data_IF_332743611669
#
_entry.id   IF_332743611669
#
_cell.length_a   1.000
_cell.length_b   1.000
_cell.length_c   1.000
_cell.angle_alpha   90.00
_cell.angle_beta   90.00
_cell.angle_gamma   90.00
#
_symmetry.space_group_name_H-M   'P 1'
#
loop_
_entity.id
_entity.type
_entity.pdbx_description
1 polymer ?
#
# COMPACT_ATOMS: atom_id res chain seq x y z
N UNK A 1 68.84 10.01 45.53
CA UNK A 1 69.55 9.56 44.39
C UNK A 1 68.14 8.74 43.35
N UNK A 2 68.03 9.02 42.21
CA UNK A 2 68.76 10.34 40.94
C UNK A 2 67.37 9.96 39.91
N UNK A 3 66.68 10.82 39.24
CA UNK A 3 67.23 11.45 38.26
C UNK A 3 67.23 9.95 37.15
N UNK A 4 66.66 10.04 36.11
CA UNK A 4 66.17 10.50 34.92
C UNK A 4 65.11 9.88 34.35
N UNK A 5 64.20 10.10 33.02
CA UNK A 5 64.29 11.54 32.36
C UNK A 5 62.53 11.66 31.71
N UNK A 6 62.14 12.84 31.48
CA UNK A 6 60.94 12.40 30.32
C UNK A 6 61.11 13.03 28.86
N UNK A 7 60.56 12.23 27.99
CA UNK A 7 60.57 12.47 26.32
C UNK A 7 58.67 12.81 25.88
N UNK A 8 58.85 13.90 25.13
CA UNK A 8 57.18 13.76 24.42
C UNK A 8 56.65 13.32 24.04
N UNK A 9 55.82 12.50 23.88
CA UNK A 9 55.16 11.69 23.04
C UNK A 9 54.48 12.61 21.73
N UNK A 10 54.94 12.63 20.41
CA UNK A 10 54.05 13.19 19.11
C UNK A 10 53.31 12.74 18.30
N UNK A 11 52.14 12.47 18.74
CA UNK A 11 50.78 11.85 18.19
C UNK A 11 49.89 12.64 17.11
N UNK A 12 50.19 13.85 17.61
CA UNK A 12 48.82 14.80 16.91
C UNK A 12 48.21 14.89 15.45
N UNK A 13 49.62 14.81 14.66
CA UNK A 13 50.21 15.30 13.55
C UNK A 13 49.95 14.59 12.40
N UNK A 14 49.11 13.11 12.20
CA UNK A 14 49.38 12.28 11.44
C UNK A 14 47.39 12.01 11.14
N UNK A 15 46.49 12.34 11.93
CA UNK A 15 45.31 12.16 11.97
C UNK A 15 44.53 13.26 11.21
N UNK A 16 44.91 14.46 11.35
CA UNK A 16 44.23 15.48 10.43
C UNK A 16 44.50 15.62 8.96
N UNK A 17 46.34 15.30 8.63
CA UNK A 17 46.51 15.16 7.51
C UNK A 17 45.39 14.26 6.35
N UNK A 18 45.36 12.98 6.92
CA UNK A 18 44.31 11.93 6.27
C UNK A 18 42.87 12.26 6.24
N UNK A 19 42.26 13.34 7.50
CA UNK A 19 41.14 13.63 7.06
C UNK A 19 40.30 14.59 6.10
N UNK A 20 41.85 15.89 5.85
CA UNK A 20 42.13 16.61 5.28
C UNK A 20 42.32 16.00 3.18
N UNK A 21 42.97 14.93 3.17
CA UNK A 21 42.69 14.22 1.92
C UNK A 21 41.49 13.29 1.58
N UNK A 22 40.89 12.91 2.88
CA UNK A 22 39.60 12.39 2.32
C UNK A 22 38.80 13.49 1.69
N UNK A 23 38.75 14.65 2.82
CA UNK A 23 37.71 15.59 2.47
C UNK A 23 37.94 16.21 1.40
N UNK A 24 39.04 16.73 0.69
CA UNK A 24 39.54 16.90 -0.67
C UNK A 24 39.26 16.44 -1.70
N UNK A 25 39.44 15.00 -1.96
CA UNK A 25 39.11 13.98 -2.34
C UNK A 25 37.63 13.73 -2.81
N UNK A 26 36.62 13.84 -1.78
CA UNK A 26 35.35 13.75 -1.81
C UNK A 26 34.98 15.32 -2.46
N UNK A 27 35.43 16.49 -2.17
CA UNK A 27 34.91 17.50 -2.90
C UNK A 27 35.37 17.79 -4.33
N UNK A 28 36.27 16.57 -4.80
CA UNK A 28 36.82 16.93 -6.06
C UNK A 28 35.87 16.04 -6.75
N UNK A 29 35.72 15.15 -6.34
CA UNK A 29 34.71 13.92 -6.57
C UNK A 29 33.20 14.69 -6.44
N UNK A 30 32.60 15.35 -6.37
CA UNK A 30 31.51 16.05 -5.93
C UNK A 30 31.20 16.93 -7.25
N UNK A 31 32.12 17.52 -7.18
CA UNK A 31 32.88 19.15 -8.23
C UNK A 31 32.77 18.07 -9.60
N UNK A 32 33.53 17.18 -9.90
CA UNK A 32 33.51 15.89 -11.06
C UNK A 32 32.23 15.50 -11.72
N UNK A 33 31.21 14.95 -10.54
CA UNK A 33 29.71 14.70 -10.61
C UNK A 33 29.00 15.18 -11.15
N UNK A 34 29.35 17.10 -10.25
CA UNK A 34 28.66 18.05 -11.02
C UNK A 34 28.79 18.52 -12.33
N UNK A 35 29.91 18.48 -12.63
CA UNK A 35 29.98 18.93 -13.93
C UNK A 35 29.57 18.07 -15.07
N UNK A 36 30.13 16.85 -14.88
CA UNK A 36 29.53 15.49 -15.98
C UNK A 36 28.02 15.56 -15.67
N UNK A 37 27.01 16.35 -14.55
CA UNK A 37 25.68 16.38 -14.36
C UNK A 37 25.42 17.46 -15.48
N UNK A 38 26.24 18.60 -15.27
CA UNK A 38 25.75 20.01 -16.14
C UNK A 38 26.28 20.11 -17.36
N UNK A 39 27.67 18.51 -17.90
CA UNK A 39 27.79 18.20 -19.28
C UNK A 39 27.19 17.68 -20.08
N UNK A 40 26.00 16.69 -19.08
CA UNK A 40 25.05 15.25 -19.50
C UNK A 40 23.67 16.26 -19.95
N UNK A 41 23.12 17.31 -19.45
CA UNK A 41 22.47 18.19 -19.72
C UNK A 41 22.11 19.43 -20.16
N UNK A 42 23.11 19.65 -21.62
CA UNK A 42 22.67 20.59 -22.09
C UNK A 42 21.40 21.18 -22.94
N UNK A 43 20.11 21.75 -22.16
CA UNK A 43 18.80 22.39 -22.30
C UNK A 43 18.54 23.16 -21.82
N UNK A 44 17.51 23.54 -22.75
CA UNK A 44 17.20 24.89 -22.51
C UNK A 44 16.12 25.38 -21.21
N UNK A 45 16.55 26.95 -21.36
CA UNK A 45 16.70 27.50 -19.82
C UNK A 45 15.29 27.53 -19.03
N UNK A 46 14.05 27.14 -19.79
CA UNK A 46 12.87 27.27 -19.00
C UNK A 46 12.57 26.01 -17.80
N UNK A 47 13.19 24.73 -17.39
CA UNK A 47 12.91 23.94 -16.68
C UNK A 47 13.92 24.13 -14.75
N UNK A 48 14.31 25.19 -14.86
CA UNK A 48 15.59 25.54 -14.06
C UNK A 48 15.44 25.24 -12.64
N UNK A 49 13.84 25.24 -12.22
CA UNK A 49 13.33 25.21 -10.75
C UNK A 49 12.91 23.76 -10.48
N UNK A 50 12.89 23.44 -11.81
CA UNK A 50 12.80 21.40 -11.96
C UNK A 50 13.65 20.59 -11.57
N UNK A 51 15.10 21.28 -12.02
CA UNK A 51 16.09 20.74 -12.20
C UNK A 51 17.11 20.85 -10.41
N UNK A 52 16.53 22.20 -9.50
CA UNK A 52 16.85 22.61 -8.37
C UNK A 52 16.06 21.11 -7.73
N UNK A 53 15.10 21.05 -7.51
CA UNK A 53 14.17 20.28 -7.21
C UNK A 53 14.57 18.97 -7.39
N UNK A 54 14.99 18.11 -8.63
CA UNK A 54 15.60 16.54 -8.50
C UNK A 54 16.51 16.31 -8.29
N UNK A 55 18.04 17.68 -8.26
CA UNK A 55 18.90 17.77 -8.02
C UNK A 55 18.56 17.83 -6.39
N UNK A 56 17.69 18.64 -5.49
CA UNK A 56 17.68 18.53 -4.21
C UNK A 56 17.17 17.26 -3.45
N UNK A 57 16.50 16.80 -4.10
CA UNK A 57 15.59 15.23 -3.61
C UNK A 57 17.31 14.36 -3.80
N UNK A 58 17.50 14.28 -4.81
CA UNK A 58 18.63 13.20 -5.49
C UNK A 58 19.72 13.37 -4.44
N UNK A 59 20.46 14.78 -4.09
CA UNK A 59 21.09 15.16 -2.98
C UNK A 59 21.19 14.82 -1.49
N UNK A 60 19.56 14.64 -1.24
CA UNK A 60 18.71 14.57 0.11
C UNK A 60 19.02 12.60 0.19
N UNK A 61 18.67 12.30 -0.81
CA UNK A 61 18.78 11.06 -0.51
C UNK A 61 20.23 10.25 -0.42
N UNK A 62 21.40 10.69 -1.64
CA UNK A 62 22.77 10.98 -1.36
C UNK A 62 23.23 10.92 -0.12
N UNK A 63 23.12 12.26 0.61
CA UNK A 63 23.43 13.18 2.21
C UNK A 63 22.94 12.40 2.90
N UNK A 64 21.63 11.20 2.96
CA UNK A 64 21.09 10.12 4.06
C UNK A 64 21.99 9.35 3.97
N UNK A 65 22.23 8.69 2.43
CA UNK A 65 23.48 7.88 2.36
C UNK A 65 24.40 8.06 3.21
N UNK A 66 24.97 9.34 2.79
CA UNK A 66 26.64 9.41 2.97
C UNK A 66 26.84 9.74 4.55
N UNK A 67 25.27 9.93 5.04
CA UNK A 67 25.65 10.33 7.07
C UNK A 67 26.01 8.77 7.59
N UNK A 68 24.82 7.83 6.67
CA UNK A 68 24.84 6.48 7.25
C UNK A 68 26.42 5.96 6.99
N UNK A 69 26.92 6.57 5.75
CA UNK A 69 28.77 5.53 5.61
C UNK A 69 29.28 6.54 6.60
N UNK A 70 28.96 7.17 7.41
CA UNK A 70 30.37 8.08 8.20
C UNK A 70 30.58 6.98 9.33
N UNK A 71 29.56 5.79 9.55
CA UNK A 71 29.48 4.90 10.30
C UNK A 71 29.90 3.32 10.62
N UNK A 72 30.09 3.02 9.30
CA UNK A 72 30.62 2.03 8.47
C UNK A 72 31.90 2.13 7.68
N UNK A 73 32.60 0.88 7.91
CA UNK A 73 34.02 1.29 7.09
C UNK A 73 34.47 0.50 5.77
N UNK A 74 33.28 0.37 4.86
CA UNK A 74 33.33 -0.37 3.66
C UNK A 74 33.58 0.74 2.48
N UNK A 75 34.51 1.30 2.01
CA UNK A 75 34.09 2.28 0.40
C UNK A 75 33.71 1.80 -0.44
N UNK A 76 34.79 0.35 -0.79
CA UNK A 76 34.90 -0.17 -2.21
C UNK A 76 33.56 -0.70 -2.39
N UNK A 77 32.86 -1.44 -1.43
CA UNK A 77 31.97 -2.51 -2.24
C UNK A 77 30.46 -0.90 -2.37
N UNK A 78 30.39 0.36 -1.97
CA UNK A 78 29.62 1.60 -2.47
C UNK A 78 30.46 1.78 -3.76
N UNK A 79 31.46 1.52 -4.04
CA UNK A 79 31.73 2.20 -5.59
C UNK A 79 31.51 1.66 -6.63
N UNK A 80 31.64 -0.04 -6.78
CA UNK A 80 31.38 -1.09 -7.28
C UNK A 80 29.49 -1.36 -7.40
N UNK A 81 28.72 -0.95 -5.95
CA UNK A 81 27.10 -0.84 -6.01
C UNK A 81 26.66 0.38 -6.76
N UNK A 82 27.40 1.38 -6.98
CA UNK A 82 26.96 2.57 -7.40
C UNK A 82 27.43 2.48 -9.36
N UNK A 83 28.67 1.91 -9.26
CA UNK A 83 28.70 1.31 -10.56
C UNK A 83 27.81 0.32 -11.72
N UNK A 84 27.62 -0.77 -10.90
CA UNK A 84 26.65 -1.75 -10.98
C UNK A 84 25.45 -0.66 -11.15
N UNK A 85 24.48 0.21 -10.28
CA UNK A 85 23.35 0.98 -10.80
C UNK A 85 23.53 1.87 -11.83
N UNK A 86 24.40 2.87 -11.77
CA UNK A 86 24.93 3.54 -12.86
C UNK A 86 25.10 2.87 -14.50
N UNK A 87 26.12 1.90 -14.24
CA UNK A 87 26.09 0.81 -15.83
C UNK A 87 24.61 0.52 -16.00
N UNK A 88 24.43 -0.42 -15.12
CA UNK A 88 22.67 -0.86 -15.19
C UNK A 88 21.69 0.69 -15.82
N UNK A 89 22.15 1.46 -15.57
CA UNK A 89 21.43 2.79 -16.02
C UNK A 89 21.57 3.00 -17.57
N UNK A 90 22.48 3.06 -17.74
CA UNK A 90 23.41 3.40 -19.26
C UNK A 90 23.05 2.85 -19.86
N UNK A 91 23.12 1.54 -20.39
CA UNK A 91 22.63 0.56 -21.01
C UNK A 91 21.19 0.16 -21.16
N UNK A 92 20.70 0.44 -22.17
CA UNK A 92 18.93 -0.10 -22.51
C UNK A 92 19.52 -1.52 -23.18
N UNK A 93 19.09 -2.68 -22.43
CA UNK A 93 19.26 -3.77 -22.86
C UNK A 93 18.15 -4.19 -23.64
N UNK A 94 17.49 -3.82 -25.10
CA UNK A 94 16.30 -4.14 -25.80
C UNK A 94 16.64 -5.76 -26.12
N UNK A 95 15.37 -6.44 -26.07
CA UNK A 95 15.14 -7.42 -26.56
C UNK A 95 14.14 -7.89 -27.87
N UNK A 96 14.70 -8.07 -29.01
CA UNK A 96 13.46 -8.21 -30.06
C UNK A 96 12.83 -9.71 -30.40
N UNK A 97 12.84 -10.14 -29.02
CA UNK A 97 12.16 -11.58 -29.04
C UNK A 97 12.11 -12.05 -27.57
N UNK A 98 11.40 -12.91 -27.21
CA UNK A 98 11.11 -14.03 -25.60
C UNK A 98 11.91 -13.89 -24.96
N UNK A 99 12.19 -13.32 -23.91
CA UNK A 99 13.33 -13.99 -22.66
C UNK A 99 12.96 -14.83 -21.87
N UNK A 100 13.84 -15.22 -20.76
CA UNK A 100 12.99 -16.29 -19.59
C UNK A 100 12.33 -15.11 -18.71
N UNK A 101 12.03 -14.19 -18.42
CA UNK A 101 11.64 -13.09 -17.60
C UNK A 101 10.66 -12.57 -18.12
N UNK A 102 10.87 -12.60 -19.68
CA UNK A 102 9.37 -11.73 -20.25
C UNK A 102 9.20 -13.26 -21.12
N UNK A 103 8.90 -13.86 -21.17
CA UNK A 103 8.37 -14.89 -22.48
C UNK A 103 7.49 -14.46 -23.18
N UNK A 104 5.97 -13.40 -23.06
CA UNK A 104 5.03 -13.15 -23.84
C UNK A 104 5.59 -11.93 -24.52
N UNK A 105 6.17 -11.08 -23.91
CA UNK A 105 6.46 -9.54 -24.35
C UNK A 105 7.69 -8.80 -24.50
N UNK A 106 8.06 -8.63 -25.60
CA UNK A 106 9.59 -7.83 -25.80
C UNK A 106 9.56 -6.73 -26.87
N UNK A 107 10.22 -5.77 -27.23
CA UNK A 107 11.02 -4.69 -27.67
C UNK A 107 10.16 -4.65 -29.23
N UNK A 108 9.82 -3.50 -29.73
CA UNK A 108 9.49 -3.82 -31.12
C UNK A 108 9.77 -1.99 -31.77
N UNK A 109 10.21 -2.27 -32.64
CA UNK A 109 10.33 -0.41 -33.25
C UNK A 109 8.66 -0.24 -33.71
N UNK A 110 8.08 1.14 -33.40
CA UNK A 110 7.07 1.66 -33.95
C UNK A 110 7.01 2.56 -35.25
N UNK A 111 6.05 2.14 -36.08
CA UNK A 111 6.56 2.23 -37.72
C UNK A 111 6.04 3.69 -37.80
N UNK A 112 5.88 4.36 -36.96
CA UNK A 112 5.65 6.01 -37.06
C UNK A 112 6.75 6.76 -36.42
N UNK A 113 7.54 6.03 -35.29
CA UNK A 113 8.64 7.01 -34.33
C UNK A 113 9.79 6.31 -34.18
N UNK A 114 10.22 4.79 -34.45
CA UNK A 114 11.18 4.14 -34.45
C UNK A 114 11.09 3.47 -33.18
N UNK A 115 12.63 3.13 -32.83
CA UNK A 115 12.71 2.76 -31.13
C UNK A 115 13.58 4.20 -30.59
N UNK A 116 12.94 4.70 -29.61
CA UNK A 116 13.34 5.75 -28.34
C UNK A 116 15.15 5.85 -28.26
N UNK A 117 15.59 6.53 -28.55
CA UNK A 117 17.03 6.67 -28.42
C UNK A 117 17.53 6.67 -26.28
N UNK A 118 16.25 7.15 -25.89
CA UNK A 118 16.19 7.03 -24.32
C UNK A 118 15.00 6.55 -23.84
N UNK A 119 15.38 5.75 -22.68
CA UNK A 119 14.04 5.68 -21.85
C UNK A 119 12.59 6.03 -22.17
N UNK A 120 11.16 5.39 -22.32
CA UNK A 120 10.09 6.25 -22.78
C UNK A 120 8.68 5.05 -22.20
N UNK A 121 8.09 6.14 -21.61
CA UNK A 121 6.46 5.86 -20.92
C UNK A 121 5.84 6.69 -21.17
N UNK A 122 4.82 6.10 -22.75
CA UNK A 122 3.82 6.63 -22.85
C UNK A 122 2.30 7.00 -21.94
N UNK A 123 2.70 6.89 -20.70
CA UNK A 123 1.67 7.50 -19.78
C UNK A 123 2.36 8.92 -19.11
N UNK A 124 3.87 9.04 -18.76
CA UNK A 124 4.85 9.76 -18.33
C UNK A 124 4.11 10.23 -17.35
N UNK A 125 3.29 11.69 -17.01
CA UNK A 125 2.54 11.94 -16.26
C UNK A 125 1.75 11.61 -15.28
N UNK A 126 1.28 10.58 -16.15
CA UNK A 126 0.02 9.74 -14.84
C UNK A 126 1.00 8.80 -14.35
N UNK A 127 1.61 8.12 -14.72
CA UNK A 127 2.98 6.92 -14.07
C UNK A 127 3.38 7.92 -12.73
N UNK A 128 4.34 9.13 -13.16
CA UNK A 128 4.36 10.04 -11.84
C UNK A 128 3.31 10.03 -10.82
N UNK A 129 2.53 10.64 -10.89
CA UNK A 129 0.93 10.37 -10.09
C UNK A 129 0.74 9.29 -9.18
N UNK A 130 0.40 8.24 -10.06
CA UNK A 130 0.43 7.08 -9.64
C UNK A 130 1.03 6.81 -8.63
N UNK A 131 2.66 6.94 -8.76
CA UNK A 131 3.85 6.44 -7.75
C UNK A 131 3.90 7.26 -6.47
N UNK A 132 3.09 8.38 -7.03
CA UNK A 132 2.94 9.51 -5.49
C UNK A 132 2.23 8.89 -4.92
N UNK A 133 0.73 8.68 -5.51
CA UNK A 133 -0.33 8.26 -5.30
C UNK A 133 -0.12 6.93 -3.93
N UNK A 134 0.55 5.90 -4.33
CA UNK A 134 0.98 4.69 -4.22
C UNK A 134 1.96 5.08 -2.83
N UNK A 135 3.20 5.98 -2.59
CA UNK A 135 3.62 6.13 -1.60
C UNK A 135 2.72 6.73 -0.51
N UNK A 136 1.52 7.50 -1.08
CA UNK A 136 0.59 8.07 0.09
C UNK A 136 -0.40 7.24 0.60
N UNK A 137 -0.77 6.04 -0.51
CA UNK A 137 -1.36 4.77 0.12
C UNK A 137 -0.29 3.62 0.76
N UNK A 138 0.87 3.71 0.48
CA UNK A 138 1.57 2.73 1.48
C UNK A 138 1.78 3.77 3.11
N UNK A 139 2.53 4.73 2.79
CA UNK A 139 2.44 5.47 4.29
C UNK A 139 1.56 5.80 5.25
N UNK A 140 -0.02 6.51 4.55
CA UNK A 140 -0.96 6.49 5.33
C UNK A 140 -1.65 5.04 5.59
N UNK A 141 -1.94 4.28 4.95
CA UNK A 141 -2.95 2.91 4.93
C UNK A 141 -2.46 1.98 5.99
N UNK A 142 -1.07 2.15 6.32
CA UNK A 142 0.13 1.39 6.97
C UNK A 142 -0.14 2.60 8.43
N UNK A 143 -0.26 3.67 8.51
CA UNK A 143 -0.24 4.41 9.68
C UNK A 143 -1.25 4.08 9.89
N UNK A 144 -2.83 4.60 9.76
CA UNK A 144 -4.18 4.21 10.15
C UNK A 144 -4.17 2.57 10.19
N UNK A 145 -3.50 1.60 9.67
CA UNK A 145 -4.21 0.40 10.06
C UNK A 145 -3.46 -0.52 11.12
N UNK A 146 -1.67 -0.15 11.20
CA UNK A 146 -1.15 0.05 12.24
C UNK A 146 -2.09 0.71 13.93
N UNK A 147 -2.55 1.77 13.41
CA UNK A 147 -3.28 2.39 14.57
C UNK A 147 -4.71 1.74 14.87
N UNK A 148 -4.86 1.21 13.88
CA UNK A 148 -6.57 0.57 14.30
C UNK A 148 -6.16 -0.53 14.93
N UNK A 149 -4.70 -1.47 14.70
CA UNK A 149 -4.45 -2.77 15.32
C UNK A 149 -4.39 -2.33 17.29
N UNK A 150 -3.82 -1.36 17.19
CA UNK A 150 -3.43 -1.02 18.40
C UNK A 150 -4.66 -0.13 19.02
N UNK A 151 -5.78 0.48 18.54
CA UNK A 151 -7.13 0.63 19.25
C UNK A 151 -7.79 -0.38 19.71
N UNK A 152 -7.87 -1.32 18.56
CA UNK A 152 -8.35 -2.77 18.51
C UNK A 152 -7.49 -3.88 19.81
N UNK A 153 -6.19 -3.93 20.29
CA UNK A 153 -5.68 -4.46 20.74
C UNK A 153 -5.61 -3.75 22.41
N UNK A 154 -5.70 -2.78 22.94
CA UNK A 154 -5.10 -1.51 23.92
C UNK A 154 -7.10 -0.63 24.05
N UNK A 155 -7.53 -0.25 23.07
CA UNK A 155 -8.54 0.40 23.65
C UNK A 155 -10.23 -0.07 23.55
N UNK A 156 -10.04 -1.41 23.49
CA UNK A 156 -11.22 -2.23 23.43
C UNK A 156 -12.26 -2.55 24.68
N UNK A 157 -12.90 -1.35 25.18
CA UNK A 157 -13.00 -1.89 26.32
C UNK A 157 -14.98 -1.39 26.69
N UNK A 158 -15.30 -2.23 27.84
CA UNK A 158 -16.57 -2.53 27.92
C UNK A 158 -17.64 -3.13 26.80
N UNK A 159 -18.77 -2.57 26.15
CA UNK A 159 -19.61 -3.26 25.09
C UNK A 159 -18.48 -3.49 23.77
N UNK A 160 -17.38 -2.84 23.48
CA UNK A 160 -16.78 -3.36 22.44
C UNK A 160 -16.04 -3.91 22.67
N UNK A 161 -15.51 -4.68 23.49
CA UNK A 161 -14.52 -5.30 23.65
C UNK A 161 -15.50 -6.39 23.33
N UNK A 162 -16.88 -7.08 23.25
CA UNK A 162 -17.17 -7.86 22.75
C UNK A 162 -16.54 -8.02 20.90
N UNK A 163 -16.61 -7.16 20.50
CA UNK A 163 -16.28 -6.80 19.09
C UNK A 163 -15.15 -7.20 18.72
N UNK A 164 -14.32 -7.06 19.69
CA UNK A 164 -12.46 -7.14 19.53
C UNK A 164 -12.59 -7.42 18.69
N UNK A 165 -13.03 -9.11 18.77
CA UNK A 165 -12.06 -10.14 17.92
C UNK A 165 -12.25 -10.47 16.51
N UNK A 166 -13.79 -9.62 16.04
CA UNK A 166 -14.07 -9.43 14.59
C UNK A 166 -12.97 -8.50 14.38
N UNK A 167 -13.07 -7.37 14.71
CA UNK A 167 -12.28 -5.99 14.34
C UNK A 167 -10.86 -6.41 14.38
N UNK A 168 -10.05 -7.15 15.15
CA UNK A 168 -8.90 -7.52 15.05
C UNK A 168 -8.87 -8.68 13.48
N UNK A 169 -8.96 -9.41 13.54
CA UNK A 169 -9.57 -10.09 12.29
C UNK A 169 -9.80 -9.18 10.82
N UNK A 170 -10.55 -8.04 11.01
CA UNK A 170 -10.74 -7.18 9.64
C UNK A 170 -9.05 -6.53 9.70
N UNK A 171 -8.45 -5.49 10.77
CA UNK A 171 -7.71 -5.20 10.80
C UNK A 171 -6.50 -6.15 10.39
N UNK A 172 -6.30 -7.48 10.89
CA UNK A 172 -5.20 -8.64 10.22
C UNK A 172 -5.47 -8.83 8.65
N UNK A 173 -6.58 -8.52 8.03
CA UNK A 173 -7.04 -8.77 6.31
C UNK A 173 -6.48 -7.48 5.87
N UNK A 174 -6.68 -6.70 6.12
CA UNK A 174 -6.44 -4.84 5.52
C UNK A 174 -5.17 -5.04 5.74
N UNK A 175 -4.02 -5.49 6.97
CA UNK A 175 -2.86 -5.65 7.07
C UNK A 175 -1.96 -6.38 6.09
N UNK A 176 -2.61 -7.79 5.77
CA UNK A 176 -2.22 -8.12 4.93
C UNK A 176 -2.61 -7.79 3.32
N UNK A 177 -3.36 -6.96 2.88
CA UNK A 177 -3.76 -6.78 1.93
C UNK A 177 -2.63 -5.50 1.59
N UNK A 178 -2.55 -4.53 2.84
CA UNK A 178 -1.79 -3.69 2.84
C UNK A 178 -0.30 -3.78 2.17
N UNK A 179 0.07 -4.65 3.22
CA UNK A 179 1.41 -5.64 2.48
C UNK A 179 1.66 -6.36 1.50
N UNK A 180 0.93 -6.69 0.99
CA UNK A 180 0.95 -7.43 -0.53
C UNK A 180 0.87 -6.31 -1.40
N UNK A 181 0.11 -5.43 -1.78
CA UNK A 181 -0.43 -4.60 -2.34
C UNK A 181 1.00 -3.57 -2.59
N UNK A 182 1.56 -2.75 -1.33
CA UNK A 182 2.59 -2.28 -1.32
C UNK A 182 3.74 -3.34 -2.08
N UNK A 183 3.57 -4.61 -1.55
CA UNK A 183 4.33 -5.49 -2.33
C UNK A 183 4.47 -5.56 -4.17
N UNK A 184 3.33 -5.69 -4.34
CA UNK A 184 3.34 -5.82 -5.96
C UNK A 184 3.27 -4.52 -6.77
N UNK A 185 2.28 -3.20 -6.24
CA UNK A 185 2.16 -2.07 -7.15
C UNK A 185 1.73 -2.50 -8.53
N UNK A 186 0.30 -2.77 -8.78
CA UNK A 186 -0.11 -3.19 -9.98
C UNK A 186 -0.54 -2.07 -10.90
N UNK A 187 0.36 -1.63 -12.25
CA UNK A 187 -0.15 -0.69 -12.81
C UNK A 187 -0.26 -1.72 -14.19
N UNK A 188 -2.00 -1.71 -14.59
CA UNK A 188 -2.39 -2.79 -15.41
C UNK A 188 -3.05 -1.98 -16.45
N UNK A 189 -3.19 -2.39 -17.92
CA UNK A 189 -4.08 -2.44 -19.11
C UNK A 189 -5.22 -3.40 -19.57
N UNK A 190 -6.39 -3.19 -19.89
CA UNK A 190 -6.72 -4.34 -20.56
C UNK A 190 -7.00 -3.69 -22.08
N UNK A 191 -6.90 -4.92 -22.83
CA UNK A 191 -6.94 -4.91 -24.41
C UNK A 191 -7.02 -5.76 -25.22
N UNK A 192 -8.18 -6.01 -26.25
CA UNK A 192 -8.41 -6.89 -26.88
C UNK A 192 -8.50 -8.28 -26.04
N UNK A 193 -9.40 -7.95 -24.57
CA UNK A 193 -9.61 -9.16 -23.65
C UNK A 193 -8.24 -9.87 -23.03
N UNK A 194 -7.26 -9.15 -22.98
CA UNK A 194 -5.89 -9.57 -22.57
C UNK A 194 -5.73 -8.31 -20.96
N UNK A 195 -5.45 -9.12 -19.67
CA UNK A 195 -5.45 -8.16 -18.82
C UNK A 195 -3.95 -8.47 -18.82
N UNK A 196 -3.48 -7.10 -19.18
CA UNK A 196 -2.01 -7.03 -18.60
C UNK A 196 -1.89 -6.13 -17.84
N UNK A 197 -0.58 -6.99 -17.18
CA UNK A 197 -0.01 -6.77 -15.39
C UNK A 197 1.27 -5.94 -15.33
N UNK A 198 1.78 -5.33 -15.34
CA UNK A 198 3.22 -4.42 -14.76
C UNK A 198 3.38 -4.64 -13.26
N UNK A 199 4.16 -5.32 -12.66
CA UNK A 199 4.66 -5.00 -10.92
C UNK A 199 5.79 -4.02 -11.30
N UNK A 200 4.94 -3.19 -10.35
CA UNK A 200 6.10 -2.28 -10.34
C UNK A 200 6.73 -1.72 -8.51
N UNK A 201 6.34 -2.62 -7.75
CA UNK A 201 6.77 -2.63 -5.65
C UNK A 201 7.94 -3.67 -6.39
N UNK A 202 8.49 -3.73 -4.70
CA UNK A 202 9.36 -4.93 -4.84
C UNK A 202 9.40 -6.22 -5.36
N UNK A 203 8.70 -6.63 -5.48
CA UNK A 203 8.43 -8.07 -6.20
C UNK A 203 8.50 -7.71 -7.65
N UNK A 204 8.97 -6.37 -8.06
CA UNK A 204 9.45 -6.16 -9.74
C UNK A 204 11.06 -6.66 -10.04
N UNK A 205 11.37 -7.23 -8.79
CA UNK A 205 12.61 -7.94 -8.88
C UNK A 205 12.71 -9.57 -8.58
N UNK A 206 11.45 -10.09 -8.70
CA UNK A 206 11.43 -11.22 -8.98
C UNK A 206 11.37 -11.49 -10.58
N UNK A 207 12.13 -13.04 -10.75
CA UNK A 207 11.93 -13.68 -12.07
C UNK A 207 10.77 -14.05 -12.44
N UNK A 208 9.95 -14.14 -13.31
CA UNK A 208 8.97 -14.33 -14.43
C UNK A 208 7.59 -15.16 -13.05
N UNK A 209 8.42 -16.48 -12.99
CA UNK A 209 7.47 -17.25 -11.99
C UNK A 209 7.51 -16.31 -10.69
N UNK A 210 8.44 -16.06 -9.68
CA UNK A 210 8.07 -15.21 -8.68
C UNK A 210 7.01 -14.28 -8.91
N UNK A 211 7.23 -13.48 -9.78
CA UNK A 211 6.14 -12.47 -9.74
C UNK A 211 4.61 -12.82 -10.10
N UNK A 212 4.36 -14.35 -11.22
CA UNK A 212 3.49 -14.79 -11.11
C UNK A 212 2.62 -15.67 -9.92
N UNK A 213 3.75 -16.21 -8.81
CA UNK A 213 3.62 -16.29 -7.27
C UNK A 213 2.95 -15.26 -6.59
N UNK A 214 4.03 -14.05 -6.62
CA UNK A 214 3.81 -12.99 -5.67
C UNK A 214 2.04 -12.40 -6.26
N UNK A 215 1.89 -11.99 -7.27
CA UNK A 215 0.54 -12.00 -8.02
C UNK A 215 -0.46 -12.72 -7.52
N UNK A 216 -0.26 -14.60 -6.88
CA UNK A 216 -1.15 -15.01 -7.11
C UNK A 216 -1.65 -14.99 -5.52
N UNK A 217 -0.42 -14.87 -4.78
CA UNK A 217 -1.17 -14.09 -3.02
C UNK A 217 -1.83 -13.09 -2.86
N UNK A 218 -1.57 -11.83 -3.37
CA UNK A 218 -2.06 -10.79 -3.78
C UNK A 218 -3.59 -10.89 -4.17
N UNK A 219 -3.97 -11.88 -5.26
CA UNK A 219 -5.11 -12.26 -5.10
C UNK A 219 -5.96 -12.91 -3.87
N UNK A 220 -5.27 -13.68 -3.57
CA UNK A 220 -5.71 -14.24 -2.41
C UNK A 220 -6.23 -12.82 -1.41
N UNK A 221 -5.38 -11.90 -0.67
CA UNK A 221 -5.63 -11.28 -0.13
C UNK A 221 -6.74 -10.35 -0.28
N UNK A 222 -6.54 -9.68 -2.05
CA UNK A 222 -7.81 -8.93 -2.10
C UNK A 222 -9.18 -9.53 -2.18
N UNK A 223 -9.13 -10.95 -2.83
CA UNK A 223 -10.63 -11.83 -2.54
C UNK A 223 -10.48 -12.02 -1.27
N UNK A 224 -9.88 -12.25 -0.16
CA UNK A 224 -10.25 -12.32 1.49
C UNK A 224 -10.61 -10.88 2.04
N UNK A 225 -10.62 -10.13 1.33
CA UNK A 225 -11.35 -8.94 2.02
C UNK A 225 -12.98 -8.59 1.10
N UNK A 226 -12.54 -9.21 0.37
CA UNK A 226 -14.41 -9.08 -0.52
C UNK A 226 -15.02 -10.70 0.32
N UNK A 227 -14.88 -11.60 0.75
CA UNK A 227 -15.04 -12.34 1.13
C UNK A 227 -15.22 -12.71 2.37
N UNK A 228 -14.52 -11.19 3.71
CA UNK A 228 -14.77 -11.46 5.21
C UNK A 228 -16.07 -10.55 5.46
N UNK A 229 -16.21 -9.72 4.31
CA UNK A 229 -17.67 -8.43 4.38
C UNK A 229 -18.60 -9.55 4.83
N UNK A 230 -18.96 -10.20 3.99
CA UNK A 230 -20.32 -11.11 4.76
C UNK A 230 -20.18 -11.70 5.93
N UNK A 231 -18.51 -12.19 6.78
CA UNK A 231 -18.86 -12.77 8.26
C UNK A 231 -19.06 -11.73 9.14
N UNK A 232 -18.74 -10.16 8.78
CA UNK A 232 -18.27 -9.14 9.86
C UNK A 232 -20.07 -8.63 9.64
N UNK A 233 -20.57 -8.30 8.88
CA UNK A 233 -22.04 -8.56 8.62
C UNK A 233 -23.06 -9.41 9.55
N UNK A 234 -22.60 -10.48 9.24
CA UNK A 234 -23.03 -11.71 9.81
C UNK A 234 -22.91 -11.63 11.65
N UNK A 235 -22.02 -11.39 11.96
CA UNK A 235 -21.51 -11.24 13.20
C UNK A 235 -22.47 -10.24 13.89
N UNK A 236 -22.48 -9.04 13.22
CA UNK A 236 -22.57 -7.61 13.86
C UNK A 236 -24.36 -7.96 13.71
N UNK A 237 -25.12 -8.62 12.74
CA UNK A 237 -26.59 -9.20 12.42
C UNK A 237 -26.80 -10.50 13.64
N UNK A 238 -25.91 -11.00 13.85
CA UNK A 238 -26.12 -12.17 15.53
C UNK A 238 -26.05 -11.16 16.54
N UNK A 239 -24.75 -10.67 16.54
CA UNK A 239 -24.70 -9.72 18.30
C UNK A 239 -26.09 -8.61 18.39
N UNK A 240 -26.73 -8.03 17.71
CA UNK A 240 -27.79 -7.12 17.22
C UNK A 240 -28.93 -8.48 17.69
N UNK A 241 -28.94 -9.25 17.18
CA UNK A 241 -30.29 -10.35 17.09
C UNK A 241 -30.68 -10.91 18.58
N UNK A 242 -28.82 -11.43 19.52
CA UNK A 242 -29.22 -12.25 20.33
C UNK A 242 -28.74 -11.51 22.06
N UNK A 243 -28.65 -10.54 21.57
CA UNK A 243 -27.95 -9.34 22.69
C UNK A 243 -26.48 -10.37 23.16
N UNK A 244 -25.42 -10.88 22.30
CA UNK A 244 -24.78 -11.88 22.90
C UNK A 244 -23.57 -11.98 21.41
N UNK A 245 -22.05 -11.52 21.33
CA UNK A 245 -21.66 -11.90 20.34
C UNK A 245 -21.64 -13.15 19.98
N UNK A 246 -20.57 -13.34 18.61
CA UNK A 246 -20.27 -14.96 18.36
C UNK A 246 -19.22 -15.52 18.99
N UNK A 247 -19.33 -16.13 19.53
CA UNK A 247 -18.09 -17.12 20.19
C UNK A 247 -16.77 -16.82 19.40
N UNK A 248 -15.99 -17.05 20.21
CA UNK A 248 -14.04 -16.78 19.49
C UNK A 248 -14.33 -18.40 18.29
N UNK A 249 -14.85 -19.20 18.61
CA UNK A 249 -15.08 -20.84 17.49
C UNK A 249 -15.71 -20.24 16.28
N UNK A 250 -17.00 -19.90 17.14
CA UNK A 250 -18.15 -19.11 15.53
C UNK A 250 -17.62 -18.17 14.68
N UNK A 251 -16.44 -17.19 15.29
CA UNK A 251 -15.77 -16.28 14.72
C UNK A 251 -14.56 -16.64 13.93
N UNK A 252 -14.00 -17.68 14.35
CA UNK A 252 -12.72 -17.87 13.82
C UNK A 252 -13.04 -19.00 12.48
N UNK A 253 -14.43 -19.32 12.40
CA UNK A 253 -14.95 -20.59 11.83
C UNK A 253 -15.59 -19.69 10.84
N UNK A 254 -16.17 -18.55 10.67
CA UNK A 254 -16.52 -17.41 9.86
C UNK A 254 -15.22 -16.62 8.69
N UNK A 255 -14.55 -16.79 9.59
CA UNK A 255 -12.90 -16.27 8.91
C UNK A 255 -12.49 -17.44 8.24
N UNK A 256 -12.67 -18.47 8.52
CA UNK A 256 -12.17 -19.67 8.12
C UNK A 256 -12.78 -20.23 6.86
N UNK A 257 -14.50 -19.78 6.81
CA UNK A 257 -14.85 -19.64 5.43
C UNK A 257 -14.83 -18.86 4.73
N UNK A 258 -14.22 -17.44 4.73
CA UNK A 258 -14.16 -16.63 3.91
C UNK A 258 -12.75 -16.61 3.32
N UNK A 259 -11.49 -17.32 4.24
CA UNK A 259 -10.31 -18.06 3.79
C UNK A 259 -10.15 -19.32 2.67
N UNK A 260 -11.12 -19.76 2.96
CA UNK A 260 -11.70 -21.17 2.23
C UNK A 260 -12.03 -20.48 1.19
N UNK A 261 -12.83 -19.64 0.55
CA UNK A 261 -13.60 -18.89 -0.72
C UNK A 261 -12.40 -17.89 -0.95
N UNK A 262 -10.97 -17.73 -0.46
CA UNK A 262 -9.91 -16.71 -1.25
C UNK A 262 -9.03 -17.35 -1.68
N UNK A 263 -8.85 -18.74 -1.16
CA UNK A 263 -7.44 -19.70 -1.35
C UNK A 263 -7.38 -20.12 -2.91
N UNK A 264 -8.96 -20.23 -2.99
CA UNK A 264 -9.08 -20.69 -4.77
C UNK A 264 -8.77 -19.68 -5.70
N UNK A 265 -8.60 -18.52 -5.48
CA UNK A 265 -8.39 -17.62 -6.27
C UNK A 265 -7.27 -17.92 -6.64
N UNK A 266 -6.00 -17.94 -5.23
CA UNK A 266 -4.80 -17.82 -5.97
C UNK A 266 -4.60 -18.90 -6.46
N UNK A 267 -4.88 -20.11 -6.31
CA UNK A 267 -4.65 -21.40 -7.29
C UNK A 267 -5.25 -21.34 -8.71
N UNK A 268 -6.33 -20.44 -8.86
CA UNK A 268 -6.72 -20.00 -10.40
C UNK A 268 -5.76 -18.92 -10.90
N UNK A 269 -5.58 -17.77 -10.18
CA UNK A 269 -4.28 -16.79 -10.82
C UNK A 269 -3.33 -17.50 -11.38
N UNK A 270 -2.60 -18.27 -10.58
CA UNK A 270 -0.95 -18.39 -10.63
C UNK A 270 -1.20 -19.08 -12.49
N UNK A 271 -1.74 -19.92 -12.64
CA UNK A 271 -1.63 -20.37 -14.30
C UNK A 271 -2.42 -19.60 -15.01
N UNK A 272 -3.64 -18.52 -14.70
CA UNK A 272 -3.95 -17.58 -16.02
C UNK A 272 -2.75 -16.58 -15.87
N UNK A 273 -2.24 -15.92 -14.85
CA UNK A 273 -1.15 -15.27 -14.81
C UNK A 273 0.23 -15.83 -15.82
N UNK A 274 0.63 -17.21 -15.25
CA UNK A 274 1.82 -18.30 -15.85
C UNK A 274 1.64 -18.35 -17.36
N UNK A 275 0.43 -18.65 -17.67
CA UNK A 275 0.56 -19.96 -18.81
C UNK A 275 -0.86 -19.42 -19.90
N UNK A 276 -1.88 -17.98 -19.83
CA UNK A 276 -2.56 -17.87 -20.83
C UNK A 276 -1.43 -16.87 -21.89
N UNK A 277 -0.39 -16.65 -21.96
CA UNK A 277 0.17 -15.93 -22.50
C UNK A 277 0.66 -17.54 -23.89
N UNK A 278 0.36 -18.78 -23.68
CA UNK A 278 0.61 -19.52 -24.78
C UNK A 278 -1.14 -19.76 -25.46
N UNK A 279 -2.10 -19.27 -25.67
CA UNK A 279 -3.07 -18.75 -26.28
C UNK A 279 -2.96 -18.39 -27.46
N UNK A 280 -1.89 -17.41 -27.74
CA UNK A 280 -1.54 -17.13 -28.83
C UNK A 280 0.21 -17.10 -29.26
N UNK A 281 0.27 -18.20 -29.77
CA UNK A 281 1.86 -18.83 -29.95
C UNK A 281 2.20 -17.59 -31.21
N UNK A 282 3.81 -17.17 -30.36
CA UNK A 282 4.48 -16.46 -31.44
C UNK A 282 3.93 -14.79 -31.69
N UNK A 283 3.00 -14.12 -30.71
CA UNK A 283 2.26 -13.20 -30.86
C UNK A 283 3.02 -12.09 -29.43
N UNK A 284 3.67 -11.09 -29.59
CA UNK A 284 4.40 -9.90 -29.12
C UNK A 284 3.33 -9.20 -28.29
N UNK A 285 2.31 -9.75 -26.90
CA UNK A 285 1.69 -9.46 -25.92
C UNK A 285 2.17 -7.65 -25.50
N UNK A 286 3.33 -7.44 -25.70
CA UNK A 286 4.03 -5.98 -25.66
C UNK A 286 3.18 -4.79 -26.43
N UNK A 287 3.16 -5.64 -27.54
CA UNK A 287 2.02 -4.40 -28.56
C UNK A 287 0.73 -4.28 -28.29
N UNK A 288 0.36 -4.70 -26.85
CA UNK A 288 -1.32 -4.74 -26.51
C UNK A 288 -0.42 -3.67 -25.31
N UNK A 289 0.30 -3.58 -24.53
CA UNK A 289 0.97 -2.65 -23.84
C UNK A 289 0.92 -1.21 -23.51
N UNK A 290 1.22 -0.59 -22.68
CA UNK A 290 1.47 0.72 -23.08
C UNK A 290 3.22 0.29 -23.37
N UNK A 291 3.20 1.81 -24.32
CA UNK A 291 4.39 1.78 -24.76
C UNK A 291 5.66 2.30 -23.80
N UNK A 292 6.07 1.51 -23.11
CA UNK A 292 7.34 1.14 -22.17
C UNK A 292 8.61 1.11 -23.06
N UNK A 293 9.78 1.27 -23.35
CA UNK A 293 11.04 1.43 -23.69
C UNK A 293 12.04 1.76 -22.54
N UNK A 294 12.84 0.56 -21.88
CA UNK A 294 12.58 -1.01 -22.47
C UNK A 294 11.35 -1.15 -22.53
N UNK A 295 10.98 -2.71 -22.93
CA UNK A 295 9.84 -3.25 -22.77
C UNK A 295 9.95 -3.65 -21.33
N UNK A 296 9.30 -3.49 -19.75
CA UNK A 296 8.92 -4.17 -19.14
C UNK A 296 8.59 -5.06 -18.68
N UNK A 297 8.46 -6.16 -17.59
CA UNK A 297 8.04 -7.43 -17.66
C UNK A 297 6.54 -7.36 -17.15
N UNK A 298 5.65 -7.85 -17.86
CA UNK A 298 4.58 -8.04 -18.11
C UNK A 298 3.88 -9.57 -17.72
N UNK A 299 3.10 -9.33 -16.77
CA UNK A 299 2.05 -10.66 -16.86
C UNK A 299 1.19 -10.49 -17.41
N UNK A 300 0.76 -11.60 -18.43
CA UNK A 300 -0.20 -12.28 -18.95
C UNK A 300 -1.81 -12.67 -18.67
N UNK A 301 -2.80 -11.96 -18.57
CA UNK A 301 -4.15 -12.69 -18.68
C UNK A 301 -5.20 -12.67 -19.80
N UNK A 302 -4.45 -13.42 -20.96
CA UNK A 302 -5.51 -13.63 -21.90
C UNK A 302 -7.31 -14.22 -21.47
N UNK A 303 -7.98 -13.34 -21.86
CA UNK A 303 -9.67 -14.43 -21.22
C UNK A 303 -9.79 -15.35 -22.54
N UNK A 304 -8.80 -15.55 -23.53
CA UNK A 304 -9.56 -17.02 -24.15
C UNK A 304 -9.22 -17.80 -23.41
N UNK A 305 -7.98 -17.63 -22.95
CA UNK A 305 -7.72 -19.15 -21.63
C UNK A 305 -8.70 -19.39 -20.81
N UNK A 306 -8.89 -21.16 -20.41
CA UNK A 306 -9.93 -21.55 -19.67
C UNK A 306 -9.30 -20.75 -18.13
N UNK A 307 -8.13 -20.70 -18.14
CA UNK A 307 -7.57 -20.08 -16.66
C UNK A 307 -8.31 -18.84 -16.01
N UNK A 308 -8.00 -17.78 -17.34
CA UNK A 308 -8.35 -16.62 -16.67
C UNK A 308 -9.96 -16.37 -16.93
N UNK A 309 -10.23 -17.36 -17.80
CA UNK A 309 -12.29 -17.23 -18.36
C UNK A 309 -12.64 -17.73 -16.34
N UNK A 310 -12.04 -18.78 -15.95
CA UNK A 310 -12.54 -19.38 -14.56
C UNK A 310 -12.27 -18.22 -13.52
N UNK A 311 -11.44 -17.37 -13.39
CA UNK A 311 -10.62 -16.48 -12.49
C UNK A 311 -11.70 -15.45 -12.62
N UNK A 312 -11.54 -14.61 -13.84
CA UNK A 312 -12.67 -13.43 -14.02
C UNK A 312 -14.22 -14.27 -13.49
N UNK A 313 -14.62 -14.93 -14.08
CA UNK A 313 -15.74 -15.52 -13.52
C UNK A 313 -16.22 -15.26 -12.09
N UNK A 314 -15.10 -16.41 -11.44
CA UNK A 314 -15.22 -16.46 -10.24
C UNK A 314 -14.95 -15.21 -9.26
N UNK A 315 -14.10 -14.48 -9.51
CA UNK A 315 -14.23 -12.97 -8.99
C UNK A 315 -15.93 -12.19 -9.16
N UNK A 316 -15.91 -12.32 -10.14
CA UNK A 316 -17.27 -11.46 -10.64
C UNK A 316 -18.65 -12.71 -10.58
N UNK A 317 -18.39 -13.43 -9.44
CA UNK A 317 -19.22 -13.97 -8.45
C UNK A 317 -18.87 -13.46 -7.03
N UNK A 318 -17.94 -13.63 -6.46
CA UNK A 318 -17.16 -13.36 -5.06
C UNK A 318 -17.38 -12.06 -4.82
N UNK A 319 -17.20 -11.09 -6.08
CA UNK A 319 -16.68 -10.08 -5.12
C UNK A 319 -18.08 -9.12 -5.45
N UNK A 320 -19.28 -9.06 -6.24
CA UNK A 320 -20.61 -8.69 -6.49
C UNK A 320 -21.33 -9.55 -4.92
N UNK A 321 -20.92 -10.95 -5.40
CA UNK A 321 -22.17 -11.74 -4.39
C UNK A 321 -21.67 -11.64 -2.79
N UNK A 322 -21.08 -11.41 -2.44
CA UNK A 322 -19.96 -11.45 -0.94
C UNK A 322 -20.84 -9.81 -0.69
N UNK A 323 -20.71 -9.10 -1.96
CA UNK A 323 -21.18 -7.55 -1.46
C UNK A 323 -23.02 -7.63 -1.26
N UNK A 324 -23.98 -8.63 -1.58
CA UNK A 324 -24.69 -8.74 -1.84
C UNK A 324 -25.47 -9.20 -0.60
N UNK A 325 -24.60 -10.00 -0.28
CA UNK A 325 -24.52 -11.41 1.18
C UNK A 325 -24.73 -10.24 2.25
N UNK A 326 -23.56 -9.13 2.31
CA UNK A 326 -23.42 -8.50 3.26
C UNK A 326 -24.10 -7.26 3.49
N UNK A 327 -24.80 -6.68 2.39
CA UNK A 327 -26.03 -5.83 2.30
C UNK A 327 -27.16 -6.42 2.87
N UNK A 328 -28.03 -8.00 2.32
CA UNK A 328 -28.92 -8.79 2.97
C UNK A 328 -29.01 -8.72 4.56
N UNK A 329 -27.68 -8.96 5.34
CA UNK A 329 -27.22 -9.03 6.57
C UNK A 329 -27.12 -7.28 7.29
N UNK A 330 -26.90 -6.37 6.83
CA UNK A 330 -27.01 -5.28 6.77
C UNK A 330 -28.68 -4.53 6.89
N UNK A 331 -29.03 -4.78 5.98
CA UNK A 331 -30.37 -4.73 6.18
C UNK A 331 -31.30 -5.15 6.96
N UNK A 332 -31.41 -6.59 6.76
CA UNK A 332 -32.11 -7.42 8.06
C UNK A 332 -31.62 -7.09 9.50
N UNK A 333 -30.34 -6.16 10.06
CA UNK A 333 -29.75 -5.69 11.44
C UNK A 333 -30.71 -4.20 11.61
N UNK A 334 -30.54 -3.41 9.89
CA UNK A 334 -31.08 -2.14 10.27
C UNK A 334 -33.06 -2.45 10.76
N UNK A 335 -33.16 -3.56 9.92
CA UNK A 335 -34.88 -3.71 10.05
C UNK A 335 -35.28 -4.42 11.78
N UNK A 336 -34.23 -5.15 12.19
CA UNK A 336 -34.60 -5.54 13.29
C UNK A 336 -34.28 -4.36 14.98
N UNK A 337 -33.26 -3.73 14.49
CA UNK A 337 -33.05 -2.47 15.53
C UNK A 337 -34.27 -1.88 14.98
N UNK A 338 -35.11 -1.26 14.07
CA UNK A 338 -36.39 -0.41 14.02
C UNK A 338 -37.29 -1.77 14.61
N UNK A 339 -37.50 -2.78 14.84
CA UNK A 339 -38.61 -3.13 15.71
C UNK A 339 -38.77 -2.67 16.94
N UNK A 340 -37.49 -3.62 17.49
CA UNK A 340 -36.86 -3.57 18.90
C UNK A 340 -36.95 -1.89 19.36
N UNK A 341 -37.18 -0.77 18.69
CA UNK A 341 -36.60 0.32 19.16
C UNK A 341 -37.42 1.08 20.41
N UNK A 342 -38.22 0.31 20.75
CA UNK A 342 -39.20 0.54 21.48
C UNK A 342 -38.72 0.02 23.02
N UNK A 343 -37.88 -1.25 23.05
CA UNK A 343 -37.44 -1.67 24.06
C UNK A 343 -36.09 -1.22 24.72
N UNK A 344 -35.79 -0.15 23.89
CA UNK A 344 -34.01 0.88 24.11
C UNK A 344 -34.59 1.79 25.24
N UNK A 345 -33.41 2.34 26.22
CA UNK A 345 -33.44 3.27 26.36
C UNK A 345 -32.98 4.27 25.62
N UNK A 346 -33.70 5.44 25.63
CA UNK A 346 -33.02 6.96 24.73
C UNK A 346 -31.52 6.52 24.93
N UNK A 347 -30.27 6.86 25.18
CA UNK A 347 -29.44 6.64 25.33
C UNK A 347 -29.17 5.36 24.33
N UNK A 348 -29.44 4.12 24.66
CA UNK A 348 -29.26 2.79 23.80
C UNK A 348 -29.40 3.20 22.45
N UNK A 349 -30.92 3.71 22.08
CA UNK A 349 -31.62 4.14 21.41
C UNK A 349 -30.47 4.92 20.11
N UNK A 350 -29.87 6.38 20.33
CA UNK A 350 -28.90 7.10 19.76
C UNK A 350 -27.76 6.54 19.69
N UNK A 351 -27.32 5.71 20.48
CA UNK A 351 -25.90 4.77 20.56
C UNK A 351 -26.14 4.12 19.37
N UNK A 352 -27.53 2.95 18.81
CA UNK A 352 -28.14 2.22 17.92
C UNK A 352 -28.14 3.03 16.81
N UNK A 353 -28.48 4.20 16.47
CA UNK A 353 -28.81 5.05 15.62
C UNK A 353 -26.95 5.67 14.81
N UNK A 354 -26.33 5.96 15.86
CA UNK A 354 -25.06 6.26 15.24
C UNK A 354 -24.47 4.77 14.80
N UNK A 355 -24.47 3.77 15.38
CA UNK A 355 -23.80 2.52 14.81
C UNK A 355 -24.63 2.05 13.51
N UNK A 356 -25.99 2.74 13.29
CA UNK A 356 -26.88 2.29 12.24
C UNK A 356 -26.19 2.99 10.98
N UNK A 357 -26.06 4.21 11.37
CA UNK A 357 -25.73 5.43 10.22
C UNK A 357 -23.98 5.43 10.48
N UNK A 358 -22.91 4.45 11.02
CA UNK A 358 -22.09 4.44 10.53
C UNK A 358 -21.85 2.93 9.60
N UNK A 359 -22.45 1.91 10.12
CA UNK A 359 -22.86 0.68 8.92
C UNK A 359 -23.20 0.77 7.55
N UNK A 360 -24.26 1.71 7.53
CA UNK A 360 -24.46 2.14 5.97
C UNK A 360 -23.38 2.67 5.05
N UNK A 361 -21.98 3.79 6.10
CA UNK A 361 -21.36 4.46 5.22
C UNK A 361 -20.47 3.48 5.09
N UNK A 362 -19.99 2.33 5.78
CA UNK A 362 -19.16 1.55 5.61
C UNK A 362 -19.21 0.21 4.89
N UNK A 363 -21.19 0.72 4.30
CA UNK A 363 -21.44 -0.55 3.34
C UNK A 363 -20.87 0.12 1.81
N UNK A 364 -21.49 1.41 1.75
CA UNK A 364 -22.01 2.28 0.50
C UNK A 364 -20.30 2.75 -0.05
N UNK A 365 -19.17 2.75 0.68
CA UNK A 365 -17.79 2.94 0.49
C UNK A 365 -17.11 1.96 -0.38
N UNK A 366 -17.38 0.34 0.18
CA UNK A 366 -16.31 -0.29 -0.67
C UNK A 366 -17.58 -0.95 -2.41
N UNK A 367 -18.71 -0.59 -2.45
CA UNK A 367 -19.05 -0.44 -3.91
C UNK A 367 -18.37 0.34 -4.40
N UNK A 368 -17.81 1.68 -4.63
CA UNK A 368 -16.96 2.28 -4.92
C UNK A 368 -15.74 2.30 -5.50
N UNK A 369 -14.96 1.92 -4.15
CA UNK A 369 -13.84 1.47 -4.22
C UNK A 369 -13.24 0.10 -4.58
N UNK A 370 -14.53 -1.07 -4.47
CA UNK A 370 -13.49 -2.02 -4.89
C UNK A 370 -14.70 -2.96 -5.52
N UNK A 371 -15.42 -3.38 -5.52
CA UNK A 371 -16.68 -3.92 -6.29
C UNK A 371 -17.35 -2.87 -7.80
N UNK A 372 -17.19 -2.02 -7.74
CA UNK A 372 -17.43 -1.37 -9.33
C UNK A 372 -16.09 -1.28 -9.80
N UNK A 373 -14.81 -1.14 -9.59
CA UNK A 373 -13.60 -1.34 -9.89
C UNK A 373 -13.17 -2.57 -10.57
N UNK A 374 -13.25 -3.87 -9.64
CA UNK A 374 -13.25 -4.48 -10.56
C UNK A 374 -14.35 -5.64 -11.37
N UNK A 375 -15.85 -5.08 -11.10
CA UNK A 375 -16.79 -5.65 -11.83
C UNK A 375 -16.28 -4.74 -13.64
N UNK A 376 -16.12 -3.50 -13.57
CA UNK A 376 -15.57 -2.93 -14.50
C UNK A 376 -14.35 -3.17 -15.52
N UNK A 377 -13.63 -3.94 -14.66
CA UNK A 377 -12.39 -4.61 -15.56
C UNK A 377 -13.23 -6.36 -15.79
N UNK A 378 -13.61 -7.11 -15.10
CA UNK A 378 -14.44 -8.28 -15.31
C UNK A 378 -15.30 -8.31 -16.65
N UNK A 379 -15.93 -7.64 -15.85
CA UNK A 379 -17.10 -7.39 -17.68
C UNK A 379 -16.86 -6.81 -18.66
N UNK A 380 -16.12 -6.33 -19.32
CA UNK A 380 -15.87 -5.87 -20.31
C UNK A 380 -15.21 -6.70 -20.85
N UNK A 381 -13.83 -7.59 -20.04
CA UNK A 381 -12.74 -8.58 -20.35
C UNK A 381 -13.88 -9.46 -21.26
N UNK A 382 -14.76 -10.04 -21.16
CA UNK A 382 -15.49 -10.98 -21.93
C UNK A 382 -16.18 -11.05 -22.76
N UNK A 383 -15.90 -9.39 -22.73
CA UNK A 383 -16.86 -9.05 -24.52
C UNK A 383 -15.60 -7.80 -25.59
N UNK A 384 -14.45 -8.89 -25.23
CA UNK A 384 -13.34 -7.87 -25.93
C UNK A 384 -13.39 -6.30 -25.73
N UNK A 385 -13.75 -5.64 -24.85
CA UNK A 385 -14.31 -4.53 -24.96
C UNK A 385 -12.61 -3.59 -24.49
N UNK A 386 -12.28 -2.70 -24.82
CA UNK A 386 -10.61 -2.05 -24.35
C UNK A 386 -11.04 -0.99 -23.84
N UNK A 387 -10.56 -0.98 -22.78
CA UNK A 387 -11.09 -0.38 -21.31
C UNK A 387 -9.85 0.54 -21.22
N UNK A 388 -8.40 -0.03 -21.40
CA UNK A 388 -7.59 0.68 -21.53
C UNK A 388 -6.85 1.37 -20.11
N UNK A 389 -6.35 2.91 -20.34
CA UNK A 389 -6.20 3.28 -19.29
C UNK A 389 -7.16 3.12 -17.90
N UNK A 390 -8.68 3.28 -18.01
CA UNK A 390 -9.55 3.00 -17.13
C UNK A 390 -9.20 1.53 -16.20
N UNK A 391 -8.72 0.43 -16.71
CA UNK A 391 -8.35 -0.31 -16.36
C UNK A 391 -7.16 0.14 -14.90
N UNK A 392 -6.24 0.86 -15.05
CA UNK A 392 -5.27 1.43 -14.88
C UNK A 392 -6.15 1.65 -13.47
N UNK A 393 -6.78 2.57 -13.55
CA UNK A 393 -7.41 3.57 -12.70
C UNK A 393 -8.11 3.02 -11.79
N UNK A 394 -9.01 1.68 -12.03
CA UNK A 394 -9.88 0.80 -11.79
C UNK A 394 -8.85 0.13 -10.37
N UNK A 395 -7.63 -0.43 -10.51
CA UNK A 395 -6.88 -1.18 -9.89
C UNK A 395 -6.22 -0.09 -9.16
N UNK A 396 -6.11 0.82 -9.62
CA UNK A 396 -5.39 2.25 -8.54
C UNK A 396 -6.80 2.29 -7.58
N UNK A 397 -7.70 2.37 -7.92
CA UNK A 397 -8.80 2.83 -7.12
C UNK A 397 -9.16 1.58 -5.76
N UNK A 398 -8.65 0.52 -6.54
CA UNK A 398 -8.74 -0.48 -5.35
C UNK A 398 -7.71 -0.94 -4.02
N UNK A 399 -6.27 -0.24 -4.15
CA UNK A 399 -5.57 0.24 -3.77
C UNK A 399 -5.79 0.92 -2.49
N UNK A 400 -6.43 1.28 -2.68
CA UNK A 400 -7.22 3.16 -1.32
C UNK A 400 -8.06 1.78 -0.13
N UNK A 401 -8.23 0.22 -0.12
CA UNK A 401 -9.06 -0.05 0.91
C UNK A 401 -8.31 -0.05 1.86
N UNK A 402 -6.95 -0.25 2.22
CA UNK A 402 -6.43 0.38 3.29
C UNK A 402 -6.15 1.68 4.31
N UNK A 403 -6.76 2.69 3.32
CA UNK A 403 -6.98 3.78 4.21
C UNK A 403 -8.25 3.73 4.51
N UNK A 404 -9.42 3.41 3.44
CA UNK A 404 -10.63 4.02 3.67
C UNK A 404 -11.42 2.58 4.91
N UNK A 405 -10.66 1.77 5.11
CA UNK A 405 -11.82 0.44 5.81
C UNK A 405 -11.20 0.97 7.56
N UNK A 406 -9.70 1.11 7.46
CA UNK A 406 -9.56 1.91 9.16
C UNK A 406 -9.68 3.27 9.53
N UNK A 407 -9.45 4.03 8.56
CA UNK A 407 -10.32 5.73 8.63
C UNK A 407 -11.81 5.18 9.07
N UNK A 408 -12.83 4.57 8.22
CA UNK A 408 -13.87 4.57 8.77
C UNK A 408 -14.44 4.34 9.81
N UNK A 409 -14.00 2.78 10.39
CA UNK A 409 -13.70 2.14 11.60
C UNK A 409 -13.44 3.15 12.64
N UNK A 410 -12.05 3.68 12.75
CA UNK A 410 -11.60 4.90 13.66
C UNK A 410 -12.66 5.93 13.62
N UNK A 411 -13.22 6.65 12.81
CA UNK A 411 -13.93 7.41 13.07
C UNK A 411 -15.63 7.41 13.85
N UNK A 412 -16.15 5.72 12.66
CA UNK A 412 -17.50 5.38 13.44
C UNK A 412 -17.36 4.79 14.63
N UNK A 413 -16.33 4.62 15.57
CA UNK A 413 -16.24 4.16 16.78
C UNK A 413 -15.65 5.27 17.85
N UNK A 414 -17.00 5.74 18.83
CA UNK A 414 -16.52 6.53 19.61
C UNK A 414 -15.06 6.53 20.76
N UNK A 415 -14.98 5.16 21.40
CA UNK A 415 -13.43 5.00 22.08
C UNK A 415 -12.54 5.63 21.25
N UNK A 416 -12.63 4.86 19.67
CA UNK A 416 -11.43 5.35 18.79
C UNK A 416 -11.04 6.39 18.59
N UNK A 417 -11.98 7.02 18.10
CA UNK A 417 -11.81 8.68 17.63
C UNK A 417 -11.45 9.82 18.77
N UNK A 418 -11.61 9.42 20.03
CA UNK A 418 -11.36 10.29 20.75
C UNK A 418 -9.95 9.72 21.40
N UNK A 419 -9.67 8.57 21.53
CA UNK A 419 -8.23 7.71 21.46
C UNK A 419 -7.53 8.58 20.60
N UNK A 420 -7.51 8.69 19.31
CA UNK A 420 -6.77 9.68 17.94
C UNK A 420 -6.64 10.88 18.11
N UNK A 421 -7.51 11.63 18.29
CA UNK A 421 -8.28 13.16 18.70
C UNK A 421 -7.43 13.50 20.11
N UNK A 422 -7.58 12.43 21.02
CA UNK A 422 -6.44 13.27 22.40
C UNK A 422 -5.27 13.07 21.98
N UNK A 423 -4.91 12.07 21.24
CA UNK A 423 -3.33 11.92 20.80
C UNK A 423 -2.89 13.20 20.25
N UNK A 424 -3.80 13.60 19.06
CA UNK A 424 -3.06 14.58 18.37
C UNK A 424 -3.94 16.27 18.71
N UNK A 425 -4.33 16.35 19.75
CA UNK A 425 -4.59 17.30 20.36
C UNK A 425 -3.77 17.87 21.81
N UNK A 426 -3.70 16.91 22.48
CA UNK A 426 -3.16 16.95 23.99
C UNK A 426 -1.61 17.39 24.02
N UNK A 427 -0.60 16.94 22.70
CA UNK A 427 0.68 17.70 22.36
C UNK A 427 0.61 19.22 22.32
N UNK A 428 -0.08 19.93 23.19
CA UNK A 428 -0.37 21.30 23.24
C UNK A 428 -0.28 21.20 24.75
N UNK A 429 -0.61 20.87 25.82
CA UNK A 429 -1.40 21.30 26.83
C UNK A 429 0.10 20.83 27.92
N UNK A 430 0.78 21.72 27.65
CA UNK A 430 1.96 21.68 28.34
C UNK A 430 1.35 22.15 30.02
N UNK A 431 1.71 21.32 30.84
CA UNK A 431 1.06 21.69 32.44
C UNK A 431 1.58 22.79 33.34
N UNK A 432 1.50 23.87 32.48
CA UNK A 432 1.71 25.36 33.27
C UNK A 432 0.70 25.57 34.22
N UNK A 433 0.59 25.97 35.65
CA UNK A 433 0.05 26.20 36.56
C UNK A 433 -0.81 24.64 37.15
N UNK A 434 0.17 23.95 37.70
CA UNK A 434 -0.20 23.47 39.29
C UNK A 434 0.07 24.66 40.09
N UNK A 435 -1.33 25.68 40.33
CA UNK A 435 -1.04 26.77 40.72
C UNK A 435 -2.66 26.16 41.82
N UNK A 436 -2.02 26.16 43.35
CA UNK A 436 -2.72 26.35 44.48
C UNK A 436 -4.28 26.02 44.89
N UNK A 437 -4.35 24.47 44.21
CA UNK A 437 -5.41 24.09 44.59
C UNK A 437 -5.70 23.72 46.76
N UNK A 438 -4.31 23.95 46.99
CA UNK A 438 -3.59 23.76 48.34
C UNK A 438 -4.40 25.40 49.24
N UNK A 439 -5.11 26.53 48.80
CA UNK A 439 -5.44 27.50 49.36
C UNK A 439 -6.87 27.10 49.39
N UNK A 440 -7.85 26.43 48.55
CA UNK A 440 -9.01 26.30 48.15
C UNK A 440 -9.24 25.29 49.20
N UNK A 441 -8.40 24.59 49.94
CA UNK A 441 -9.01 23.47 50.46
C UNK A 441 -8.67 23.51 52.14
N UNK A 442 -7.85 25.35 52.65
CA UNK A 442 -8.15 25.51 53.76
C UNK A 442 -9.22 26.72 53.97
N UNK A 443 -9.28 27.13 53.44
CA UNK A 443 -10.90 27.57 53.22
C UNK A 443 -12.16 26.95 53.81
N UNK A 444 -12.42 25.98 52.68
CA UNK A 444 -13.93 25.05 52.71
C UNK A 444 -13.63 24.79 54.07
N UNK A 445 -12.34 24.36 54.86
CA UNK A 445 -12.06 23.91 56.49
C UNK A 445 -12.52 25.32 57.43
N UNK A 446 -12.63 26.52 57.17
CA UNK A 446 -12.86 27.18 57.91
C UNK A 446 -14.50 27.55 57.63
N UNK A 447 -14.67 27.80 56.83
CA UNK A 447 -16.61 27.77 56.92
C UNK A 447 -17.44 26.79 57.55
N UNK A 448 -16.92 25.69 57.85
CA UNK A 448 -17.43 24.95 58.77
C UNK A 448 -17.03 24.57 59.92
N UNK A 449 -16.70 25.67 61.05
CA UNK A 449 -16.10 26.17 62.18
C UNK A 449 -16.71 26.81 62.92
N UNK A 450 -18.22 27.55 62.38
CA UNK A 450 -18.58 28.75 62.24
C UNK A 450 -19.84 28.07 62.49
#
# INVERSE_FOLDING_TARGET
MSTESSAPSNSGAFSTKRIFLVKTSLDDTLSFLQKQLDELFDFDQRDHNLKVMMIEDLMGDLEECVNLFHHRKYPEAVVTIMNDIMGRALLMELHFGPTKENPYCWDFADNKTGLPTEPYDELGRISRFLRISYCFESTVGGALSFTMLYLVLYRSTGQLKAYSKMLLLCTLTDLSYWATDNFIQVKSKLTDGVFLVKVEGPASYLSYNGQVVAMSVYVVCLSLIHSILPAQYYFRYCTVLKGRPLSSKQTLFAYAISLGMAIPMGFIAYPAYGISGLERPGFNYGTLYYREVPMPQVLIADIRSVYHKCYFLYASLLVPGGYVVAMIYAYKTVLHLKANSHLYSEKTRAMQAQLSRALLFQSVIPLFVSVLPITSICIPSFFYVDTGISALVFMHIASWVPIFNPLLTIAAIVPYRRAVLGFILNTKIHSSSMVDTSKQQEEDRTINII
#
